data_IF_628227522099
#
_entry.id   IF_628227522099
#
_cell.length_a   1.000
_cell.length_b   1.000
_cell.length_c   1.000
_cell.angle_alpha   90.00
_cell.angle_beta   90.00
_cell.angle_gamma   90.00
#
_symmetry.space_group_name_H-M   'P 1'
#
loop_
_entity.id
_entity.type
_entity.pdbx_description
1 polymer ?
#
# COMPACT_ATOMS: atom_id res chain seq x y z
N UNK A 1 -20.05 -8.64 -0.16
CA UNK A 1 -20.65 -7.65 -0.13
C UNK A 1 -18.22 -6.80 -0.13
N UNK A 2 -18.37 -6.36 -1.16
CA UNK A 2 -16.74 -6.06 -1.29
C UNK A 2 -16.26 -4.84 0.09
N UNK A 3 -15.60 -5.01 0.40
CA UNK A 3 -14.95 -3.81 1.51
C UNK A 3 -14.79 -2.39 1.00
N UNK A 4 -15.19 -1.47 1.07
CA UNK A 4 -14.51 -0.40 0.84
C UNK A 4 -13.29 0.14 0.47
N UNK A 5 -12.82 0.98 -0.30
CA UNK A 5 -11.47 1.42 -0.77
C UNK A 5 -11.19 2.71 0.41
N UNK A 6 -9.78 2.67 0.37
CA UNK A 6 -9.22 3.32 1.44
C UNK A 6 -8.99 4.55 0.91
N UNK A 7 -8.66 5.55 1.32
CA UNK A 7 -8.49 6.80 0.62
C UNK A 7 -7.65 6.77 -0.41
N UNK A 8 -6.39 6.36 0.07
CA UNK A 8 -5.41 6.15 -1.17
C UNK A 8 -5.59 5.35 -2.30
N UNK A 9 -6.18 4.26 -2.24
CA UNK A 9 -6.85 3.73 -3.12
C UNK A 9 -7.60 3.91 -4.39
N UNK A 10 -8.31 5.01 -3.42
CA UNK A 10 -9.58 5.84 -4.12
C UNK A 10 -8.79 6.69 -4.94
N UNK A 11 -7.62 7.43 -4.62
CA UNK A 11 -6.86 8.44 -5.10
C UNK A 11 -6.06 7.65 -6.90
N UNK A 12 -6.07 6.41 -6.89
CA UNK A 12 -5.40 5.39 -7.86
C UNK A 12 -6.51 5.21 -8.97
N UNK A 13 -7.53 4.78 -7.85
CA UNK A 13 -8.96 4.49 -8.79
C UNK A 13 -9.75 5.62 -9.71
N UNK A 14 -9.83 6.89 -8.63
CA UNK A 14 -9.92 8.17 -9.50
C UNK A 14 -9.09 8.34 -10.26
N UNK A 15 -7.61 8.70 -10.13
CA UNK A 15 -6.68 8.73 -11.28
C UNK A 15 -6.68 7.86 -12.73
N UNK A 16 -6.89 6.64 -12.16
CA UNK A 16 -7.00 5.56 -13.51
C UNK A 16 -8.46 5.83 -14.47
N UNK A 17 -9.39 6.31 -13.83
CA UNK A 17 -10.83 6.94 -14.21
C UNK A 17 -10.34 7.64 -15.07
N UNK A 18 -10.33 8.86 -14.64
CA UNK A 18 -9.96 10.46 -15.29
C UNK A 18 -8.94 10.35 -16.18
N UNK A 19 -7.83 9.40 -16.28
CA UNK A 19 -7.20 9.52 -17.15
C UNK A 19 -7.19 8.89 -18.30
N UNK A 20 -7.83 7.65 -18.19
CA UNK A 20 -9.10 7.14 -19.11
C UNK A 20 -9.97 7.97 -19.89
N UNK A 21 -10.48 8.69 -19.11
CA UNK A 21 -11.73 9.26 -19.57
C UNK A 21 -10.98 10.26 -20.56
N UNK A 22 -10.04 11.32 -20.00
CA UNK A 22 -9.36 12.11 -21.16
C UNK A 22 -8.26 11.67 -22.45
N UNK A 23 -8.02 10.51 -22.11
CA UNK A 23 -6.52 10.11 -22.81
C UNK A 23 -7.29 9.17 -23.72
N UNK A 24 -8.35 8.59 -23.42
CA UNK A 24 -8.88 7.57 -24.38
C UNK A 24 -8.11 6.13 -23.81
N UNK A 25 -7.53 6.07 -23.15
CA UNK A 25 -6.62 5.06 -23.06
C UNK A 25 -5.93 4.69 -21.49
N UNK A 26 -6.31 3.52 -20.69
CA UNK A 26 -5.78 3.47 -19.22
C UNK A 26 -4.32 3.77 -19.00
N UNK A 27 -4.25 4.35 -18.37
CA UNK A 27 -2.33 4.32 -17.54
C UNK A 27 -1.61 3.24 -17.14
N UNK A 28 -0.30 3.09 -17.84
CA UNK A 28 0.83 2.56 -17.56
C UNK A 28 1.25 3.07 -16.28
N UNK A 29 1.93 1.85 -15.31
CA UNK A 29 2.95 1.81 -14.00
C UNK A 29 3.30 2.95 -14.24
N UNK A 30 4.13 3.01 -15.04
CA UNK A 30 5.09 4.32 -15.50
C UNK A 30 4.52 5.79 -15.31
N UNK A 31 3.59 5.71 -15.93
CA UNK A 31 2.85 7.12 -16.10
C UNK A 31 2.22 7.14 -14.60
N UNK A 32 1.66 6.38 -13.85
CA UNK A 32 0.79 6.57 -12.91
C UNK A 32 2.62 7.09 -11.40
N UNK A 33 3.58 6.45 -11.99
CA UNK A 33 5.27 6.77 -11.03
C UNK A 33 5.07 8.21 -11.21
N UNK A 34 5.11 8.86 -12.57
CA UNK A 34 5.40 10.24 -12.26
C UNK A 34 4.54 11.51 -11.74
N UNK A 35 2.73 10.52 -12.61
CA UNK A 35 2.06 11.76 -11.90
C UNK A 35 1.42 11.72 -10.45
N UNK A 36 1.19 10.10 -10.02
CA UNK A 36 1.37 10.07 -8.29
C UNK A 36 2.17 10.69 -7.22
N UNK A 37 3.71 10.82 -8.57
CA UNK A 37 4.92 10.89 -7.71
C UNK A 37 5.19 9.56 -6.82
N UNK A 38 4.95 9.07 -7.10
CA UNK A 38 5.44 7.24 -6.02
C UNK A 38 6.37 6.70 -6.85
N UNK A 39 7.24 5.68 -5.98
CA UNK A 39 8.21 4.94 -6.44
C UNK A 39 7.61 3.74 -6.74
N UNK A 40 8.48 3.37 -7.90
CA UNK A 40 7.68 1.95 -9.00
C UNK A 40 7.10 0.88 -8.05
N UNK A 41 7.91 0.11 -6.83
CA UNK A 41 7.04 -0.65 -6.31
C UNK A 41 6.07 0.05 -5.39
N UNK A 42 5.88 1.03 -5.16
CA UNK A 42 4.69 1.38 -4.97
C UNK A 42 3.26 1.52 -5.49
N UNK A 43 3.35 1.55 -6.85
CA UNK A 43 2.55 1.49 -8.12
C UNK A 43 2.01 -0.09 -8.27
N UNK A 44 3.52 -0.29 -8.45
CA UNK A 44 3.43 -1.82 -8.47
C UNK A 44 2.47 -2.86 -7.26
N UNK A 45 2.76 -2.51 -6.34
CA UNK A 45 2.09 -3.09 -5.03
C UNK A 45 0.29 -2.68 -4.86
N UNK A 46 0.69 -1.51 -5.31
CA UNK A 46 -1.10 -1.02 -5.36
C UNK A 46 -1.44 -1.61 -6.25
N UNK A 47 -1.28 -1.67 -7.69
CA UNK A 47 -2.24 -2.34 -8.55
C UNK A 47 -2.31 -3.80 -8.13
N UNK A 48 -1.53 -4.65 -7.40
CA UNK A 48 -1.79 -5.70 -6.91
C UNK A 48 -2.73 -5.91 -6.11
N UNK A 49 -2.68 -4.73 -5.29
CA UNK A 49 -3.50 -4.77 -4.60
C UNK A 49 -5.10 -4.88 -5.14
N UNK A 50 -5.02 -3.80 -5.68
CA UNK A 50 -6.70 -3.38 -6.32
C UNK A 50 -7.10 -4.29 -7.35
N UNK A 51 -6.41 -5.14 -7.56
CA UNK A 51 -6.63 -6.25 -8.64
C UNK A 51 -7.10 -7.46 -7.47
N UNK A 52 -6.48 -7.63 -6.78
CA UNK A 52 -6.79 -8.54 -5.48
C UNK A 52 -8.17 -8.60 -4.83
N UNK A 53 -8.15 -6.74 -4.81
CA UNK A 53 -9.34 -6.37 -4.10
C UNK A 53 -10.73 -6.20 -5.39
N UNK A 54 -10.60 -6.85 -5.89
CA UNK A 54 -11.53 -6.66 -7.53
C UNK A 54 -11.58 -5.61 -7.98
N UNK A 55 -10.97 -4.17 -7.56
CA UNK A 55 -11.19 -3.15 -8.07
C UNK A 55 -10.75 -2.55 -9.60
N UNK A 56 -10.12 -3.46 -10.00
CA UNK A 56 -9.54 -3.09 -11.66
C UNK A 56 -9.00 -5.01 -11.70
N UNK A 57 -8.96 -5.08 -13.08
CA UNK A 57 -8.13 -5.97 -14.09
C UNK A 57 -7.11 -5.70 -14.80
N UNK A 58 -5.95 -6.57 -14.72
CA UNK A 58 -5.34 -6.38 -15.82
C UNK A 58 -4.56 -7.61 -16.43
N UNK A 59 -3.72 -7.70 -17.66
CA UNK A 59 -3.02 -8.38 -18.43
C UNK A 59 -1.56 -8.33 -17.75
N UNK A 60 -0.83 -9.49 -16.83
CA UNK A 60 0.18 -9.26 -16.49
C UNK A 60 1.57 -9.18 -17.59
N UNK A 61 2.17 -8.15 -17.53
CA UNK A 61 3.44 -8.11 -18.44
C UNK A 61 2.90 -7.17 -19.16
N UNK A 62 1.73 -6.83 -19.64
CA UNK A 62 1.10 -5.67 -20.56
C UNK A 62 0.75 -4.32 -19.96
N UNK A 63 1.44 -3.70 -20.72
CA UNK A 63 1.31 -1.79 -20.34
C UNK A 63 0.23 -1.45 -20.64
N UNK A 64 -0.97 -0.49 -19.93
CA UNK A 64 -2.04 -0.35 -20.62
C UNK A 64 -3.18 -1.05 -20.66
N UNK A 65 -3.14 -2.07 -19.92
CA UNK A 65 -4.07 -3.18 -19.81
C UNK A 65 -5.18 -2.94 -18.59
N UNK A 66 -5.11 -1.97 -17.98
CA UNK A 66 -5.92 -1.91 -16.17
C UNK A 66 -6.85 -1.53 -16.89
N UNK A 67 -8.12 -2.37 -16.35
CA UNK A 67 -9.87 -2.33 -16.29
C UNK A 67 -10.17 -1.41 -15.04
N UNK A 68 -10.82 -0.33 -15.01
CA UNK A 68 -11.80 -0.26 -13.60
C UNK A 68 -12.40 -1.49 -13.88
N UNK A 69 -13.23 -1.90 -12.72
CA UNK A 69 -14.24 -2.97 -12.51
C UNK A 69 -15.26 -2.07 -12.86
N UNK A 70 -16.50 -2.48 -13.84
CA UNK A 70 -17.54 -1.50 -14.00
C UNK A 70 -18.63 -1.53 -12.95
N UNK A 71 -18.33 -2.06 -11.76
CA UNK A 71 -19.31 -1.54 -10.67
C UNK A 71 -18.25 -1.58 -9.33
N UNK A 72 -18.60 -0.46 -8.30
CA UNK A 72 -16.88 -0.89 -7.18
C UNK A 72 -18.20 -1.73 -6.40
N UNK A 73 -19.11 -2.34 -6.91
CA UNK A 73 -20.18 -3.56 -5.98
C UNK A 73 -19.89 -4.75 -7.36
N UNK A 74 -18.88 -5.19 -7.35
CA UNK A 74 -18.80 -6.41 -8.48
C UNK A 74 -18.81 -8.01 -7.14
N UNK A 75 -19.94 -8.49 -7.11
CA UNK A 75 -19.71 -10.37 -7.23
C UNK A 75 -20.31 -10.77 -8.62
N UNK A 76 -19.38 -11.93 -8.83
CA UNK A 76 -19.18 -13.19 -9.01
C UNK A 76 -19.01 -13.39 -10.60
N UNK A 77 -17.64 -13.50 -10.48
CA UNK A 77 -17.31 -14.96 -11.03
C UNK A 77 -16.55 -15.58 -10.03
N UNK A 78 -16.45 -16.80 -9.25
CA UNK A 78 -16.28 -18.33 -9.16
C UNK A 78 -15.18 -18.02 -8.12
N UNK A 79 -15.55 -18.58 -6.82
CA UNK A 79 -14.52 -19.39 -6.08
C UNK A 79 -12.71 -19.05 -5.61
N UNK A 80 -13.32 -18.53 -4.26
CA UNK A 80 -12.32 -18.82 -2.80
C UNK A 80 -12.95 -17.88 -1.90
N UNK A 81 -13.15 -18.37 -1.27
CA UNK A 81 -14.01 -18.07 -0.06
C UNK A 81 -12.53 -16.35 0.38
N UNK A 82 -13.34 -15.20 0.25
CA UNK A 82 -12.74 -14.15 0.43
C UNK A 82 -12.13 -13.85 1.54
N UNK A 83 -10.62 -14.04 2.02
CA UNK A 83 -10.79 -13.74 4.12
C UNK A 83 -11.00 -13.02 4.57
N UNK A 84 -12.33 -12.73 5.69
CA UNK A 84 -12.98 -12.00 6.74
C UNK A 84 -11.93 -11.11 6.71
N UNK A 85 -11.75 -9.97 6.19
CA UNK A 85 -10.90 -8.68 6.46
C UNK A 85 -11.45 -7.70 7.81
N UNK A 86 -10.46 -7.66 8.96
CA UNK A 86 -11.22 -6.99 9.77
C UNK A 86 -11.19 -5.38 9.23
N UNK A 87 -12.78 -4.95 9.47
CA UNK A 87 -13.34 -3.97 9.14
C UNK A 87 -12.91 -2.50 10.37
N UNK A 88 -12.32 -1.68 9.68
CA UNK A 88 -12.19 -0.96 10.46
C UNK A 88 -12.04 0.71 10.50
N UNK A 89 -12.21 1.67 11.01
CA UNK A 89 -12.91 2.99 10.47
C UNK A 89 -11.06 3.67 9.68
N UNK A 90 -11.44 4.45 8.26
CA UNK A 90 -10.52 5.09 7.95
C UNK A 90 -9.35 6.07 8.69
N UNK A 91 -10.25 6.55 10.11
CA UNK A 91 -9.17 7.05 11.00
C UNK A 91 -8.66 6.20 12.18
N UNK A 92 -9.12 4.84 12.10
CA UNK A 92 -8.49 3.83 12.40
C UNK A 92 -6.80 3.55 12.68
N UNK A 93 -5.80 3.49 13.71
CA UNK A 93 -4.52 3.75 13.29
C UNK A 93 -4.10 1.82 14.04
N UNK A 94 -3.23 1.48 13.59
CA UNK A 94 -2.84 -0.19 13.69
C UNK A 94 -1.45 -0.20 14.09
N UNK A 95 -1.05 -0.59 15.25
CA UNK A 95 -0.04 -0.83 15.27
C UNK A 95 1.21 -1.31 14.43
N UNK A 96 2.46 -1.00 14.56
CA UNK A 96 3.49 -1.47 14.00
C UNK A 96 4.67 -1.49 14.86
N UNK A 97 4.97 -2.66 15.43
CA UNK A 97 6.02 -2.41 16.19
C UNK A 97 7.37 -2.59 15.41
N UNK A 98 8.29 -2.52 15.86
CA UNK A 98 9.85 -2.58 15.01
C UNK A 98 10.50 -2.41 16.54
N UNK A 99 12.35 -2.87 16.36
CA UNK A 99 13.17 -2.82 17.26
C UNK A 99 14.21 -1.44 16.79
N UNK A 100 14.75 -0.67 17.53
CA UNK A 100 15.33 0.27 17.37
C UNK A 100 16.32 0.23 16.08
N UNK A 101 17.11 -1.05 15.98
CA UNK A 101 17.30 -0.65 14.54
C UNK A 101 16.52 -0.77 13.61
N UNK A 102 15.67 -1.31 13.38
CA UNK A 102 14.23 -1.03 12.00
C UNK A 102 14.18 0.37 12.06
N UNK A 103 13.86 0.77 13.35
CA UNK A 103 13.51 2.34 13.72
C UNK A 103 14.73 3.43 12.75
N UNK A 104 15.94 3.23 13.25
CA UNK A 104 16.86 3.53 12.33
C UNK A 104 16.99 3.24 11.19
N UNK A 105 16.83 2.29 10.48
CA UNK A 105 16.71 2.11 9.31
C UNK A 105 15.60 2.72 8.39
N UNK A 106 14.52 3.07 8.87
CA UNK A 106 13.39 3.84 8.30
C UNK A 106 13.61 5.41 8.89
N UNK A 107 14.45 5.49 9.46
CA UNK A 107 14.70 6.98 9.76
C UNK A 107 16.09 7.10 8.86
N UNK A 108 17.13 6.70 8.27
CA UNK A 108 17.97 7.04 7.61
C UNK A 108 18.17 6.56 6.40
N UNK A 109 17.57 6.08 5.93
CA UNK A 109 17.73 5.39 4.88
C UNK A 109 16.62 5.31 4.20
N UNK A 110 15.14 4.91 4.63
CA UNK A 110 13.88 4.62 4.26
C UNK A 110 13.18 6.64 3.77
N UNK A 111 14.05 7.37 4.52
CA UNK A 111 13.38 8.56 4.29
C UNK A 111 11.73 8.90 3.85
N UNK A 112 10.67 8.84 4.50
CA UNK A 112 9.68 8.69 4.53
C UNK A 112 9.10 10.34 4.56
N UNK A 113 7.95 10.84 3.87
CA UNK A 113 7.29 11.89 4.11
C UNK A 113 7.24 12.18 5.79
N UNK A 114 7.54 13.75 6.23
CA UNK A 114 7.27 14.22 7.57
C UNK A 114 6.65 13.67 8.62
N UNK A 115 5.19 13.57 7.91
CA UNK A 115 4.33 12.77 8.57
C UNK A 115 4.32 11.31 9.41
N UNK A 116 5.24 10.53 8.53
CA UNK A 116 5.40 9.56 8.95
C UNK A 116 6.56 8.95 9.84
N UNK A 117 7.26 10.15 9.22
CA UNK A 117 9.06 10.14 9.96
C UNK A 117 8.31 10.51 11.34
N UNK A 118 7.87 11.43 11.96
CA UNK A 118 7.60 12.11 13.02
C UNK A 118 6.70 10.89 14.02
N UNK A 119 5.80 10.29 13.32
CA UNK A 119 5.28 8.64 14.03
C UNK A 119 5.82 8.13 14.32
N UNK A 120 7.18 7.36 13.50
CA UNK A 120 8.05 6.51 13.69
C UNK A 120 9.19 7.04 15.10
N UNK A 121 9.42 8.42 14.75
CA UNK A 121 10.07 9.26 16.19
C UNK A 121 9.77 9.20 17.55
N UNK A 122 8.56 9.36 17.24
CA UNK A 122 7.44 9.53 18.66
C UNK A 122 6.65 7.84 18.65
N UNK A 123 7.41 7.11 18.66
CA UNK A 123 6.75 5.47 18.98
C UNK A 123 7.33 5.34 20.21
N UNK A 124 6.44 4.67 20.94
CA UNK A 124 6.50 4.43 22.45
C UNK A 124 7.24 3.15 22.56
N UNK A 125 7.84 2.63 23.77
CA UNK A 125 8.42 1.91 23.81
C UNK A 125 7.74 1.13 24.58
N UNK A 126 7.19 -0.17 24.10
CA UNK A 126 6.32 -1.63 24.39
C UNK A 126 7.56 -2.64 25.18
N UNK A 127 7.79 -2.91 25.86
CA UNK A 127 8.98 -3.99 26.65
C UNK A 127 10.26 -3.35 25.79
N UNK A 128 10.73 -4.54 24.85
CA UNK A 128 11.16 -4.88 24.11
C UNK A 128 11.39 -4.04 22.59
N UNK A 129 10.31 -3.10 22.31
CA UNK A 129 9.81 -2.58 20.92
C UNK A 129 9.27 -1.72 21.35
N UNK A 130 9.60 -0.94 19.73
CA UNK A 130 8.90 0.34 19.59
C UNK A 130 7.81 0.05 18.76
N UNK A 131 6.75 0.72 19.39
CA UNK A 131 5.03 0.62 18.55
C UNK A 131 4.68 2.40 18.00
N UNK A 132 4.90 2.21 16.96
CA UNK A 132 4.21 3.45 16.06
C UNK A 132 2.80 3.05 15.46
N UNK A 133 1.86 3.99 15.15
CA UNK A 133 0.22 3.44 14.83
C UNK A 133 0.26 4.37 13.71
N UNK A 134 -0.08 3.58 12.52
CA UNK A 134 -0.55 4.22 11.34
C UNK A 134 -2.25 3.98 10.59
N UNK A 135 -2.45 4.86 10.14
CA UNK A 135 -4.18 4.19 9.32
C UNK A 135 -3.57 3.44 8.12
N UNK A 136 -4.81 2.80 7.84
CA UNK A 136 -4.19 2.22 6.87
C UNK A 136 -3.75 2.86 5.56
N UNK A 137 -4.12 4.14 4.81
CA UNK A 137 -3.37 4.83 3.91
C UNK A 137 -2.19 4.38 4.55
N UNK A 138 -1.60 5.39 5.69
CA UNK A 138 -0.51 5.47 5.90
C UNK A 138 0.71 4.19 5.67
N UNK A 139 0.14 3.15 6.24
CA UNK A 139 0.43 1.77 6.11
C UNK A 139 0.67 1.46 4.15
N UNK A 140 -0.24 1.83 3.55
CA UNK A 140 0.06 1.81 1.84
C UNK A 140 1.28 2.97 1.73
N UNK A 141 1.23 3.84 2.16
CA UNK A 141 2.74 4.95 1.90
C UNK A 141 3.68 4.20 2.19
N UNK A 142 3.61 3.84 3.46
CA UNK A 142 5.00 3.31 3.91
C UNK A 142 5.54 2.23 3.42
N UNK A 143 4.66 1.34 3.18
CA UNK A 143 4.91 -0.12 2.42
C UNK A 143 6.00 0.27 1.19
N UNK A 144 5.62 1.47 0.39
CA UNK A 144 6.38 2.16 -0.89
C UNK A 144 7.59 2.26 -0.70
N UNK A 145 7.56 3.29 0.73
CA UNK A 145 8.73 3.34 0.92
C UNK A 145 9.86 2.73 1.31
N UNK A 146 9.55 1.87 2.14
CA UNK A 146 9.87 0.82 2.09
C UNK A 146 10.38 -0.54 1.22
N UNK A 147 9.90 -0.10 0.43
CA UNK A 147 9.98 -0.99 -1.39
C UNK A 147 11.19 -0.73 -1.94
N UNK A 148 10.66 0.48 -2.31
CA UNK A 148 11.84 1.10 -2.59
C UNK A 148 13.30 1.31 -2.08
N UNK A 149 13.48 1.51 -0.95
CA UNK A 149 14.62 1.31 -0.15
C UNK A 149 15.33 -0.09 -0.69
N UNK A 150 14.43 -0.92 -0.16
CA UNK A 150 15.02 -2.54 -0.05
C UNK A 150 15.33 -2.42 -1.10
N UNK A 151 14.61 -1.95 -2.73
CA UNK A 151 15.33 -2.61 -4.26
C UNK A 151 16.67 -1.57 -4.57
N UNK A 152 16.67 -0.42 -3.94
CA UNK A 152 18.02 0.28 -4.27
C UNK A 152 19.40 0.14 -3.23
N UNK A 153 19.20 -0.17 -2.31
CA UNK A 153 20.18 -0.75 -1.16
C UNK A 153 21.14 -1.74 -1.47
N UNK A 154 22.39 -1.11 -1.94
CA UNK A 154 23.23 -2.36 -2.14
C UNK A 154 24.27 -2.98 -0.71
N UNK A 155 23.11 -2.71 0.35
CA UNK A 155 23.33 -3.65 1.53
C UNK A 155 22.76 -5.04 1.70
N UNK A 156 23.00 -6.10 1.63
CA UNK A 156 22.11 -7.90 1.65
C UNK A 156 21.19 -7.32 3.08
N UNK A 157 22.42 -6.99 4.06
CA UNK A 157 21.88 -7.10 5.24
C UNK A 157 20.41 -5.88 5.47
N UNK A 158 20.51 -5.01 5.14
CA UNK A 158 19.75 -3.95 4.91
C UNK A 158 18.51 -4.20 3.71
N UNK A 159 18.87 -4.76 2.97
CA UNK A 159 17.35 -5.23 1.88
C UNK A 159 16.91 -6.21 3.05
N UNK A 160 17.54 -7.07 3.56
CA UNK A 160 16.50 -8.45 4.36
C UNK A 160 15.84 -7.59 5.25
N UNK A 161 16.33 -6.78 6.31
CA UNK A 161 15.53 -6.10 7.17
C UNK A 161 14.68 -5.25 7.06
N UNK A 162 14.74 -4.57 5.73
CA UNK A 162 13.38 -3.98 4.64
C UNK A 162 12.28 -4.81 4.42
N UNK A 163 12.72 -5.65 3.65
CA UNK A 163 12.06 -7.49 3.47
C UNK A 163 11.21 -7.44 4.33
N UNK A 164 11.59 -7.75 5.32
CA UNK A 164 10.93 -8.43 6.83
C UNK A 164 9.90 -7.24 6.79
N UNK A 165 10.47 -5.76 7.47
CA UNK A 165 9.55 -4.79 7.40
C UNK A 165 8.20 -4.53 6.22
N UNK A 166 8.63 -4.86 5.74
CA UNK A 166 7.37 -4.60 4.33
C UNK A 166 6.47 -6.02 4.41
N UNK A 167 6.76 -7.27 4.39
CA UNK A 167 6.25 -8.14 4.83
C UNK A 167 5.45 -8.17 6.38
N UNK A 168 5.34 -7.62 6.87
CA UNK A 168 5.01 -7.44 7.91
C UNK A 168 3.62 -6.27 7.46
N UNK A 169 4.18 -5.23 6.96
CA UNK A 169 3.08 -4.28 7.40
C UNK A 169 2.21 -4.77 5.99
N UNK A 170 2.54 -5.53 4.08
CA UNK A 170 1.81 -6.22 4.04
C UNK A 170 0.68 -7.00 4.43
N UNK A 171 1.46 -7.97 5.56
CA UNK A 171 0.35 -8.92 6.32
C UNK A 171 -0.79 -7.57 7.29
N UNK A 172 -0.36 -6.54 7.59
CA UNK A 172 -1.29 -5.78 8.27
C UNK A 172 -2.30 -5.45 7.25
N UNK A 173 -2.31 -4.81 6.20
CA UNK A 173 -2.82 -4.82 4.98
C UNK A 173 -3.77 -5.41 3.97
N UNK A 174 -3.18 -6.97 4.41
CA UNK A 174 -4.08 -7.74 3.94
C UNK A 174 -5.35 -8.09 4.69
N UNK A 175 -4.96 -8.23 6.07
CA UNK A 175 -5.62 -8.41 7.26
C UNK A 175 -6.80 -7.78 7.41
N UNK A 176 -6.89 -6.33 7.23
CA UNK A 176 -7.63 -5.08 7.57
C UNK A 176 -8.12 -4.55 6.14
N UNK A 177 -9.23 -3.82 6.45
CA UNK A 177 -10.08 -3.23 5.47
C UNK A 177 -10.68 -1.96 6.43
N UNK A 178 -11.09 -0.40 5.63
CA UNK A 178 -11.54 0.19 5.64
C UNK A 178 -13.41 -0.28 5.95
N UNK A 179 -14.04 0.33 6.62
CA UNK A 179 -15.50 0.13 7.04
C UNK A 179 -16.04 1.57 5.98
N UNK A 180 -17.33 1.01 5.51
CA UNK A 180 -18.48 1.83 4.66
C UNK A 180 -18.72 3.16 6.36
N UNK A 181 -18.60 4.26 5.37
CA UNK A 181 -18.96 5.35 6.13
C UNK A 181 -20.36 5.47 6.49
#
# INVERSE_FOLDING_TARGET
MTTPPTPRQLEFLAFISVYTHILGRPPSEAEMQKFLKLTPPSVHHMILRLEKRGFITRQPGQPRSIRLAASLDVPLLGGRGTPQRKRIKPSDKLPLAFSKREQCLLLNEVWPPTALENRIRLSIADHSRLVARFTLAEFEELAGYVAAQANHTKSRKVQKDLDHLFSRIQKVLDTHTDEDE
#
